data_IF_573913871995
#
_entry.id   IF_573913871995
#
_cell.length_a   1.000
_cell.length_b   1.000
_cell.length_c   1.000
_cell.angle_alpha   90.00
_cell.angle_beta   90.00
_cell.angle_gamma   90.00
#
_symmetry.space_group_name_H-M   'P 1'
#
loop_
_entity.id
_entity.type
_entity.pdbx_description
1 polymer ?
#
# COMPACT_ATOMS: atom_id res chain seq x y z
N UNK A 1 -41.28 -22.13 15.85
CA UNK A 1 -39.87 -22.43 15.80
C UNK A 1 -39.37 -21.83 14.51
N UNK A 2 -39.82 -22.11 13.13
CA UNK A 2 -39.71 -22.04 11.54
C UNK A 2 -39.12 -20.90 11.20
N UNK A 3 -40.20 -19.79 12.10
CA UNK A 3 -39.74 -17.74 11.63
C UNK A 3 -38.73 -17.44 12.65
N UNK A 4 -38.24 -18.12 13.40
CA UNK A 4 -37.02 -17.29 14.20
C UNK A 4 -35.81 -17.69 13.72
N UNK A 5 -35.78 -18.81 13.20
CA UNK A 5 -35.01 -19.00 12.40
C UNK A 5 -34.28 -18.55 11.18
N UNK A 6 -35.54 -17.80 10.22
CA UNK A 6 -35.17 -17.24 9.38
C UNK A 6 -34.48 -15.80 9.90
N UNK A 7 -34.87 -15.19 10.82
CA UNK A 7 -34.41 -13.47 11.28
C UNK A 7 -32.95 -13.45 12.04
N UNK A 8 -32.20 -15.08 12.37
CA UNK A 8 -31.06 -15.37 12.67
C UNK A 8 -30.27 -15.79 11.53
N UNK A 9 -30.92 -16.05 10.46
CA UNK A 9 -29.89 -16.17 9.03
C UNK A 9 -30.05 -14.68 8.51
N UNK A 10 -31.15 -13.20 8.08
CA UNK A 10 -31.05 -12.40 8.38
C UNK A 10 -29.84 -11.37 8.44
N UNK A 11 -29.56 -11.67 10.07
CA UNK A 11 -28.72 -11.37 10.81
C UNK A 11 -27.55 -11.55 10.15
N UNK A 12 -26.69 -12.70 9.98
CA UNK A 12 -25.70 -13.46 9.64
C UNK A 12 -25.31 -13.14 8.41
N UNK A 13 -26.16 -12.88 7.14
CA UNK A 13 -26.22 -12.06 6.05
C UNK A 13 -25.78 -10.64 5.75
N UNK A 14 -25.95 -10.10 6.84
CA UNK A 14 -25.39 -8.95 6.55
C UNK A 14 -23.74 -8.26 7.30
N UNK A 15 -23.42 -9.04 7.87
CA UNK A 15 -22.01 -9.21 8.21
C UNK A 15 -20.94 -8.95 6.95
N UNK A 16 -21.29 -8.95 5.74
CA UNK A 16 -20.72 -8.79 4.37
C UNK A 16 -20.42 -7.63 4.19
N UNK A 17 -18.98 -6.99 4.47
CA UNK A 17 -18.15 -5.99 3.71
C UNK A 17 -18.60 -4.58 4.56
N UNK A 18 -17.94 -4.61 6.11
CA UNK A 18 -17.35 -3.42 6.59
C UNK A 18 -16.18 -3.15 5.45
N UNK A 19 -15.87 -2.36 4.66
CA UNK A 19 -14.78 -2.08 3.97
C UNK A 19 -13.88 -1.95 5.11
N UNK A 20 -12.81 -2.73 5.84
CA UNK A 20 -11.98 -2.07 6.83
C UNK A 20 -11.10 -0.39 6.61
N UNK A 21 -11.38 0.21 6.97
CA UNK A 21 -10.82 1.77 6.45
C UNK A 21 -9.30 1.52 7.30
N UNK A 22 -8.53 1.78 6.38
CA UNK A 22 -7.12 1.55 7.02
C UNK A 22 -6.88 2.58 7.85
N UNK A 23 -6.56 2.87 9.20
CA UNK A 23 -6.22 3.81 10.12
C UNK A 23 -5.76 4.64 10.05
N UNK A 24 -5.53 5.46 10.37
CA UNK A 24 -4.46 6.93 10.02
C UNK A 24 -3.62 6.80 10.82
N UNK A 25 -2.13 7.13 9.97
CA UNK A 25 -1.02 6.84 10.61
C UNK A 25 -1.33 7.79 12.43
N UNK A 26 -1.55 8.24 12.55
CA UNK A 26 -1.84 8.60 14.51
C UNK A 26 -2.88 7.81 15.32
N UNK A 27 -3.60 7.36 14.50
CA UNK A 27 -4.82 6.43 15.05
C UNK A 27 -3.92 4.42 15.17
N UNK A 28 -2.77 4.62 14.20
CA UNK A 28 -1.72 3.46 14.00
C UNK A 28 -1.33 3.40 15.16
N UNK A 29 -0.23 4.44 15.69
CA UNK A 29 0.75 5.00 15.89
C UNK A 29 0.32 5.48 17.76
N UNK A 30 -0.51 5.46 17.92
CA UNK A 30 -0.97 6.26 19.22
C UNK A 30 -0.69 7.67 19.70
N UNK A 31 -0.09 8.13 18.37
CA UNK A 31 0.23 9.77 18.58
C UNK A 31 0.00 10.47 17.14
N UNK A 32 0.49 11.99 17.77
CA UNK A 32 0.60 13.12 16.41
C UNK A 32 1.81 12.47 15.63
N UNK A 33 2.00 12.50 14.43
CA UNK A 33 3.26 12.54 13.41
C UNK A 33 4.22 13.41 13.52
N UNK A 34 5.14 13.35 13.81
CA UNK A 34 6.48 14.25 13.76
C UNK A 34 6.46 15.03 15.52
N UNK A 35 6.09 14.16 16.61
CA UNK A 35 6.08 14.57 17.95
C UNK A 35 6.76 13.83 18.80
N UNK A 36 7.28 12.73 18.18
CA UNK A 36 8.23 11.33 18.43
C UNK A 36 9.29 10.83 17.17
N UNK A 37 10.14 10.45 17.52
CA UNK A 37 11.13 9.36 16.88
C UNK A 37 9.62 8.12 16.40
N UNK A 38 9.63 7.67 15.65
CA UNK A 38 8.82 6.28 15.31
C UNK A 38 9.79 5.42 14.50
N UNK A 39 10.04 4.40 15.30
CA UNK A 39 11.20 3.53 15.10
C UNK A 39 10.44 2.51 13.95
N UNK A 40 11.66 2.04 12.91
CA UNK A 40 10.89 1.73 11.26
C UNK A 40 10.35 0.41 11.82
N UNK A 41 10.29 -0.41 12.51
CA UNK A 41 9.56 -1.32 12.67
C UNK A 41 8.03 -1.22 12.42
N UNK A 42 7.85 0.17 13.19
CA UNK A 42 6.42 0.46 13.01
C UNK A 42 5.60 1.24 12.03
N UNK A 43 6.84 1.82 10.69
CA UNK A 43 6.76 2.30 10.10
C UNK A 43 6.55 1.29 8.57
N UNK A 44 7.44 0.04 9.16
CA UNK A 44 6.85 -0.96 8.28
C UNK A 44 5.83 -1.96 8.18
N UNK A 45 5.06 -2.16 9.79
CA UNK A 45 3.77 -2.53 10.08
C UNK A 45 3.00 -1.77 9.78
N UNK A 46 2.74 -0.51 9.95
CA UNK A 46 2.03 0.24 9.45
C UNK A 46 1.54 0.22 7.73
N UNK A 47 2.76 -0.14 6.80
CA UNK A 47 2.55 0.07 5.35
C UNK A 47 2.30 -1.54 4.97
N UNK A 48 2.61 -2.41 5.73
CA UNK A 48 1.90 -3.78 5.67
C UNK A 48 0.34 -3.69 5.62
N UNK A 49 0.23 -2.98 6.77
CA UNK A 49 -1.70 -3.07 6.92
C UNK A 49 -2.43 -2.90 6.02
N UNK A 50 -1.38 -1.23 5.36
CA UNK A 50 -2.05 -0.56 3.80
C UNK A 50 -2.32 -1.26 2.71
N UNK A 51 -0.90 -2.26 2.66
CA UNK A 51 -1.03 -2.85 1.53
C UNK A 51 -2.11 -4.24 1.27
N UNK A 52 -2.06 -4.83 2.36
CA UNK A 52 -3.30 -5.87 2.83
C UNK A 52 -4.73 -5.48 2.91
N UNK A 53 -5.32 -3.71 2.75
CA UNK A 53 -6.48 -3.05 3.45
C UNK A 53 -6.78 -2.70 1.46
N UNK A 54 -5.68 -2.39 0.70
CA UNK A 54 -5.48 -1.66 -0.17
C UNK A 54 -5.21 -2.43 -1.17
N UNK A 55 -4.53 -3.66 -1.67
CA UNK A 55 -3.43 -3.97 -2.53
C UNK A 55 -3.75 -3.54 -4.07
N UNK A 56 -4.69 -3.14 -4.39
CA UNK A 56 -4.65 -2.62 -5.61
C UNK A 56 -3.96 -1.24 -5.80
N UNK A 57 -4.54 -0.77 -4.66
CA UNK A 57 -3.30 0.81 -4.58
C UNK A 57 -1.73 1.39 -4.26
N UNK A 58 -1.97 -0.18 -3.39
CA UNK A 58 -0.49 -0.06 -2.39
C UNK A 58 -0.15 -1.31 -2.83
N UNK A 59 1.29 -1.55 -3.17
CA UNK A 59 2.55 -2.65 -3.17
C UNK A 59 3.51 -2.42 -2.18
N UNK A 60 3.91 -3.64 -1.39
CA UNK A 60 4.85 -3.47 -0.41
C UNK A 60 5.98 -4.36 -1.19
N UNK A 61 7.49 -4.09 -1.52
CA UNK A 61 8.28 -5.06 -2.43
C UNK A 61 9.49 -4.66 -1.30
N UNK A 62 9.92 -6.17 -0.95
CA UNK A 62 11.36 -6.28 -0.60
C UNK A 62 12.39 -5.97 -1.36
N UNK A 63 13.41 -5.78 -1.50
CA UNK A 63 14.72 -5.09 -2.50
C UNK A 63 15.84 -5.71 -1.28
N UNK A 64 15.89 -5.90 -0.21
CA UNK A 64 17.15 -6.34 0.62
C UNK A 64 16.85 -6.54 1.85
N UNK A 65 17.98 -6.34 2.31
CA UNK A 65 17.80 -6.15 4.26
C UNK A 65 19.60 -6.01 4.65
N UNK A 66 19.46 -5.34 5.60
CA UNK A 66 20.16 -4.59 6.02
C UNK A 66 21.74 -5.35 6.86
N UNK A 67 22.92 -4.90 6.90
CA UNK A 67 23.84 -5.96 7.75
C UNK A 67 23.35 -6.53 9.08
N UNK A 68 22.51 -5.66 9.65
CA UNK A 68 21.31 -6.06 11.06
C UNK A 68 20.85 -7.07 10.37
N UNK A 69 19.89 -7.71 9.56
CA UNK A 69 19.25 -8.54 8.90
C UNK A 69 17.78 -7.41 8.73
N UNK A 70 17.77 -6.12 8.94
CA UNK A 70 16.08 -5.75 8.74
C UNK A 70 16.26 -4.99 7.31
N UNK A 71 14.70 -5.72 7.38
CA UNK A 71 14.19 -6.05 5.85
C UNK A 71 14.34 -4.57 4.71
N UNK A 72 14.94 -3.69 3.73
CA UNK A 72 14.50 -2.79 3.33
C UNK A 72 13.43 -3.12 1.89
N UNK A 73 12.52 -2.10 2.16
CA UNK A 73 11.22 -2.70 1.33
C UNK A 73 11.05 -0.81 0.58
N UNK A 74 9.96 -0.84 -0.64
CA UNK A 74 9.76 0.04 -1.21
C UNK A 74 8.34 -0.53 -1.33
N UNK A 75 7.69 0.91 -0.75
CA UNK A 75 5.89 1.02 -1.14
C UNK A 75 6.19 1.73 -2.51
N UNK A 76 5.15 1.15 -3.03
CA UNK A 76 4.58 1.47 -4.26
C UNK A 76 2.93 2.02 -4.06
N UNK A 77 2.84 3.61 -4.48
CA UNK A 77 1.64 4.14 -3.91
C UNK A 77 0.71 4.73 -5.36
N UNK A 78 -0.08 4.25 -5.80
CA UNK A 78 -0.88 4.63 -7.05
C UNK A 78 -2.03 4.36 -7.14
N UNK A 79 -2.93 4.99 -8.75
CA UNK A 79 -3.84 4.10 -8.70
C UNK A 79 -4.07 2.84 -9.22
N UNK A 80 -5.41 2.27 -8.99
CA UNK A 80 -5.56 0.55 -9.23
C UNK A 80 -4.81 0.34 -10.92
N UNK A 81 -5.11 1.07 -11.99
CA UNK A 81 -4.75 1.24 -13.76
C UNK A 81 -3.11 1.19 -13.31
N UNK A 82 -2.21 1.82 -12.36
CA UNK A 82 -1.29 2.16 -12.82
C UNK A 82 0.15 0.98 -11.80
N UNK A 83 -0.91 0.31 -10.90
CA UNK A 83 -0.21 -0.39 -10.15
C UNK A 83 -0.57 -1.66 -10.87
N UNK A 84 -1.24 -1.67 -11.62
CA UNK A 84 -1.37 -3.04 -12.41
C UNK A 84 -0.33 -3.16 -13.72
N UNK A 85 0.21 -2.24 -14.24
CA UNK A 85 1.01 -2.05 -15.11
C UNK A 85 2.48 -1.44 -14.70
N UNK A 86 2.95 -1.65 -13.15
CA UNK A 86 3.90 -1.31 -12.65
C UNK A 86 5.37 -1.19 -13.44
N UNK A 87 5.38 -2.50 -13.93
CA UNK A 87 6.68 -3.30 -14.89
C UNK A 87 7.09 -2.20 -16.16
N UNK A 88 5.85 -2.30 -16.73
CA UNK A 88 6.03 -1.30 -18.33
C UNK A 88 5.56 0.24 -17.58
N UNK A 89 5.32 0.94 -16.72
CA UNK A 89 5.79 2.19 -16.19
C UNK A 89 7.41 2.15 -15.85
N UNK A 90 8.01 1.57 -15.26
CA UNK A 90 9.23 1.09 -14.71
C UNK A 90 10.26 1.06 -15.95
N UNK A 91 9.74 0.51 -17.43
CA UNK A 91 10.32 -0.10 -18.33
C UNK A 91 10.44 1.33 -19.02
N UNK A 92 9.39 1.68 -18.98
CA UNK A 92 9.51 3.23 -19.89
C UNK A 92 10.12 4.67 -19.18
N UNK A 93 9.80 4.36 -18.16
CA UNK A 93 10.62 5.54 -17.14
C UNK A 93 12.44 5.08 -17.68
N UNK A 94 12.78 3.80 -17.48
CA UNK A 94 14.20 4.04 -17.99
C UNK A 94 14.17 3.96 -19.35
N UNK A 95 13.44 4.26 -20.50
CA UNK A 95 14.12 4.13 -21.70
C UNK A 95 14.21 5.84 -21.70
N UNK A 96 13.06 6.47 -20.87
CA UNK A 96 13.21 7.77 -20.88
C UNK A 96 14.08 8.55 -20.44
N UNK A 97 14.79 7.62 -19.52
CA UNK A 97 16.26 8.69 -18.64
C UNK A 97 17.65 7.94 -19.73
N UNK A 98 16.87 6.86 -20.38
CA UNK A 98 18.91 7.01 -21.03
C UNK A 98 18.64 6.42 -22.44
N UNK A 99 17.66 7.45 -23.35
CA UNK A 99 18.24 7.62 -25.07
C UNK A 99 16.61 8.26 -25.21
N UNK A 100 15.62 8.23 -24.41
CA UNK A 100 14.36 9.23 -25.59
C UNK A 100 13.99 7.68 -25.68
N UNK A 101 13.92 6.28 -25.86
CA UNK A 101 13.37 5.62 -26.25
C UNK A 101 11.47 5.47 -25.67
N UNK A 102 11.68 5.81 -24.34
CA UNK A 102 10.58 6.00 -23.69
C UNK A 102 9.51 6.91 -24.39
N UNK A 103 8.42 6.69 -24.15
CA UNK A 103 7.16 7.61 -24.44
C UNK A 103 6.90 8.37 -23.25
N UNK A 104 6.61 10.41 -23.46
CA UNK A 104 6.27 11.10 -22.15
C UNK A 104 4.83 11.31 -22.39
N UNK A 105 4.14 10.79 -23.47
CA UNK A 105 3.21 11.35 -23.92
C UNK A 105 2.24 10.36 -22.97
N UNK A 106 1.63 10.44 -21.62
CA UNK A 106 0.67 9.85 -20.85
C UNK A 106 1.85 9.36 -19.90
N UNK A 107 2.74 9.35 -19.95
CA UNK A 107 3.70 8.41 -18.77
C UNK A 107 2.87 9.20 -17.29
N UNK A 108 3.10 8.56 -16.50
CA UNK A 108 2.43 9.23 -15.17
C UNK A 108 3.74 10.18 -14.12
N UNK A 109 3.41 10.29 -14.04
CA UNK A 109 5.16 11.49 -12.75
C UNK A 109 5.26 10.63 -12.13
N UNK A 110 6.49 10.49 -11.68
CA UNK A 110 7.08 9.30 -10.82
C UNK A 110 7.76 10.40 -9.63
N UNK A 111 7.01 10.25 -8.15
CA UNK A 111 8.30 10.69 -7.04
C UNK A 111 8.55 9.89 -6.33
N UNK A 112 10.19 10.11 -6.27
CA UNK A 112 11.14 9.22 -5.64
C UNK A 112 10.96 9.76 -3.85
N UNK A 113 10.72 8.81 -2.96
CA UNK A 113 11.00 9.63 -1.76
C UNK A 113 11.42 8.48 -0.94
N UNK A 114 13.33 9.32 -0.93
CA UNK A 114 14.07 8.01 -0.66
C UNK A 114 14.48 8.42 1.20
N UNK A 115 14.16 7.81 1.62
CA UNK A 115 14.53 7.44 3.37
C UNK A 115 15.74 6.48 3.49
N UNK A 116 16.89 6.75 2.92
CA UNK A 116 17.94 6.32 3.33
C UNK A 116 19.05 6.47 4.78
#
# INVERSE_FOLDING_TARGET
>A
MRSRLFLLLLVLGFAGTAAAQVPSPEQFLGYRVGTRYTPHHRIVAYFQQVAAALPSMVKLEPYGQTNEGRPLMVAYVSSPENIARLEAIRSNNLGLAQQGSGNAAGAPVIVWLSYN
#
